data_IF_793864976042
#
_entry.id   IF_793864976042
#
_cell.length_a   1.000
_cell.length_b   1.000
_cell.length_c   1.000
_cell.angle_alpha   90.00
_cell.angle_beta   90.00
_cell.angle_gamma   90.00
#
_symmetry.space_group_name_H-M   'P 1'
#
loop_
_entity.id
_entity.type
_entity.pdbx_description
1 polymer ?
#
# COMPACT_ATOMS: atom_id res chain seq x y z
N UNK A 1 17.59 -66.85 -2.32
CA UNK A 1 17.69 -67.65 -4.02
C UNK A 1 17.67 -66.34 -4.39
N UNK A 2 19.47 -65.98 -4.56
CA UNK A 2 19.48 -65.39 -6.40
C UNK A 2 18.89 -63.96 -6.55
N UNK A 3 19.65 -62.86 -6.60
CA UNK A 3 20.88 -62.54 -7.02
C UNK A 3 20.63 -62.05 -8.46
N UNK A 4 20.81 -60.96 -8.81
CA UNK A 4 21.61 -59.72 -9.83
C UNK A 4 20.63 -59.90 -11.20
N UNK A 5 20.27 -59.40 -12.49
CA UNK A 5 21.51 -58.41 -12.94
C UNK A 5 20.79 -57.20 -13.90
N UNK A 6 21.70 -56.32 -13.24
CA UNK A 6 21.30 -54.91 -13.98
C UNK A 6 22.32 -55.13 -15.49
N UNK A 7 22.01 -54.87 -17.25
CA UNK A 7 23.01 -54.74 -18.38
C UNK A 7 22.85 -53.65 -18.69
N UNK A 8 23.56 -52.83 -18.88
CA UNK A 8 24.25 -51.62 -19.29
C UNK A 8 24.13 -51.85 -21.28
N UNK A 9 23.84 -51.30 -22.03
CA UNK A 9 24.38 -51.25 -23.50
C UNK A 9 24.81 -50.35 -23.98
N UNK A 10 26.36 -50.23 -24.15
CA UNK A 10 26.93 -48.99 -25.04
C UNK A 10 26.69 -49.04 -26.37
N UNK A 11 26.19 -48.35 -27.41
CA UNK A 11 26.15 -48.26 -28.59
C UNK A 11 27.27 -47.27 -29.47
N UNK A 12 28.85 -47.64 -29.97
CA UNK A 12 29.47 -47.10 -30.69
C UNK A 12 28.44 -46.86 -31.93
N UNK A 13 29.27 -45.79 -32.97
CA UNK A 13 29.07 -45.36 -34.36
C UNK A 13 30.04 -44.38 -34.16
N UNK A 14 31.17 -44.87 -35.39
CA UNK A 14 32.13 -44.48 -35.88
C UNK A 14 31.71 -44.09 -37.06
N UNK A 15 31.73 -42.35 -37.39
CA UNK A 15 31.34 -42.49 -38.92
C UNK A 15 32.39 -41.04 -39.31
N UNK A 16 33.30 -41.08 -40.56
CA UNK A 16 34.27 -40.47 -40.71
C UNK A 16 33.95 -39.08 -42.06
N UNK A 17 35.05 -37.97 -41.88
CA UNK A 17 34.85 -37.19 -43.14
C UNK A 17 33.89 -35.76 -43.34
N UNK A 18 34.16 -34.57 -43.39
CA UNK A 18 35.13 -33.93 -44.47
C UNK A 18 35.47 -32.65 -43.87
N UNK A 19 36.94 -32.27 -44.31
CA UNK A 19 37.50 -31.44 -44.19
C UNK A 19 36.69 -30.10 -44.74
N UNK A 20 36.00 -28.88 -44.70
CA UNK A 20 35.73 -27.94 -45.01
C UNK A 20 36.63 -26.47 -44.51
N UNK A 21 37.19 -25.62 -45.09
CA UNK A 21 37.23 -24.67 -44.77
C UNK A 21 37.08 -23.38 -44.83
N UNK A 22 36.58 -22.27 -44.32
CA UNK A 22 35.73 -21.11 -44.42
C UNK A 22 36.48 -20.16 -43.69
N UNK A 23 36.73 -19.25 -43.94
CA UNK A 23 37.41 -18.01 -43.55
C UNK A 23 36.79 -17.43 -41.99
N UNK A 24 37.16 -17.44 -40.80
CA UNK A 24 36.24 -16.81 -39.47
C UNK A 24 36.65 -15.13 -40.05
N UNK A 25 35.38 -14.85 -40.20
CA UNK A 25 34.72 -13.93 -40.18
C UNK A 25 34.36 -12.98 -38.77
N UNK A 26 35.52 -11.96 -38.55
CA UNK A 26 35.84 -10.87 -37.55
C UNK A 26 34.18 -10.20 -37.62
N UNK A 27 33.43 -10.73 -36.95
CA UNK A 27 31.83 -10.21 -36.42
C UNK A 27 32.20 -9.50 -34.97
N UNK A 28 32.52 -8.80 -34.70
CA UNK A 28 32.80 -7.63 -33.87
C UNK A 28 31.47 -8.15 -33.04
N UNK A 29 31.47 -8.79 -32.23
CA UNK A 29 30.67 -9.14 -30.66
C UNK A 29 30.97 -7.84 -30.27
N UNK A 30 29.21 -7.14 -30.15
CA UNK A 30 29.12 -6.11 -29.23
C UNK A 30 29.12 -7.04 -27.40
N UNK A 31 29.78 -6.80 -27.47
CA UNK A 31 30.11 -7.31 -25.61
C UNK A 31 29.45 -6.48 -24.82
N UNK A 32 27.83 -6.79 -24.59
CA UNK A 32 26.88 -6.42 -23.88
C UNK A 32 27.73 -5.79 -22.27
N UNK A 33 27.54 -4.84 -22.16
CA UNK A 33 27.71 -4.36 -21.36
C UNK A 33 27.15 -4.68 -20.23
N UNK A 34 27.49 -5.58 -18.83
CA UNK A 34 26.54 -6.26 -18.25
C UNK A 34 25.96 -4.42 -17.62
N UNK A 35 24.72 -4.78 -17.37
CA UNK A 35 24.18 -4.23 -16.69
C UNK A 35 24.35 -4.03 -15.09
N UNK A 36 24.05 -3.20 -14.67
CA UNK A 36 24.62 -3.29 -13.15
C UNK A 36 23.03 -3.88 -12.75
N UNK A 37 22.98 -4.94 -11.74
CA UNK A 37 21.91 -5.45 -10.81
C UNK A 37 21.68 -4.38 -9.56
N UNK A 38 20.82 -4.01 -10.00
CA UNK A 38 20.50 -2.57 -8.73
C UNK A 38 20.79 -3.62 -7.34
N UNK A 39 21.53 -2.86 -6.75
CA UNK A 39 21.69 -3.30 -5.20
C UNK A 39 20.65 -3.42 -4.14
N UNK A 40 19.91 -3.95 -3.59
CA UNK A 40 18.84 -3.96 -2.97
C UNK A 40 18.76 -3.24 -2.16
N UNK A 41 17.96 -2.44 -1.87
CA UNK A 41 17.98 -1.21 -1.17
C UNK A 41 17.26 -2.43 0.76
N UNK A 42 18.70 -2.01 1.67
CA UNK A 42 17.65 -2.46 3.05
C UNK A 42 16.12 -2.30 3.13
N UNK A 43 15.37 -3.33 4.05
CA UNK A 43 13.93 -2.75 4.03
C UNK A 43 14.12 -2.54 5.30
N UNK A 44 13.05 -1.86 5.39
CA UNK A 44 13.14 -0.59 7.02
C UNK A 44 12.43 -1.85 7.64
N UNK A 45 12.88 -2.37 8.85
CA UNK A 45 12.41 -3.42 9.55
C UNK A 45 11.05 -2.42 10.45
N UNK A 46 9.77 -2.97 10.52
CA UNK A 46 8.63 -2.32 11.56
C UNK A 46 8.82 -2.71 12.69
N UNK A 47 8.27 -2.06 13.66
CA UNK A 47 8.28 -2.09 15.25
C UNK A 47 7.19 -3.24 15.73
N UNK A 48 6.06 -3.61 14.90
CA UNK A 48 4.93 -4.72 15.12
C UNK A 48 4.22 -4.37 15.72
N UNK A 49 3.74 -3.11 15.65
CA UNK A 49 2.39 -2.65 15.95
C UNK A 49 2.12 -1.00 15.20
N UNK A 50 1.06 -1.30 14.15
CA UNK A 50 0.70 0.02 13.01
C UNK A 50 0.32 1.11 14.16
N UNK A 51 1.14 1.99 13.87
CA UNK A 51 1.01 3.39 14.31
C UNK A 51 0.55 4.66 13.33
N UNK A 52 -0.35 4.84 13.67
CA UNK A 52 -1.38 5.91 12.95
C UNK A 52 -1.28 7.42 13.73
N UNK A 53 -1.46 8.35 12.63
CA UNK A 53 -1.70 9.61 13.18
C UNK A 53 -2.33 10.52 11.76
N UNK A 54 -3.57 11.05 11.89
CA UNK A 54 -4.20 11.67 11.06
C UNK A 54 -4.15 13.23 11.20
N UNK A 55 -3.65 13.80 9.97
CA UNK A 55 -3.70 15.05 10.32
C UNK A 55 -4.55 15.89 9.44
N UNK A 56 -5.66 16.71 9.89
CA UNK A 56 -6.93 16.88 9.18
C UNK A 56 -6.91 18.43 9.38
N UNK A 57 -7.68 18.75 8.36
CA UNK A 57 -8.31 20.79 8.49
C UNK A 57 -9.74 20.51 9.16
N UNK A 58 -9.17 20.27 11.09
CA UNK A 58 -9.78 20.01 12.13
C UNK A 58 -10.44 21.22 12.58
N UNK A 59 -10.32 23.05 11.84
CA UNK A 59 -11.08 23.53 11.94
C UNK A 59 -11.46 24.66 10.71
N UNK A 60 -12.34 25.87 11.10
CA UNK A 60 -12.84 26.28 10.11
C UNK A 60 -14.49 25.34 9.14
N UNK A 61 -14.47 25.99 7.97
CA UNK A 61 -15.56 25.65 7.44
C UNK A 61 -15.97 23.46 7.35
N UNK A 62 -14.57 23.30 7.00
CA UNK A 62 -14.22 21.50 7.23
C UNK A 62 -13.95 20.90 8.35
N UNK A 63 -14.47 21.68 9.38
CA UNK A 63 -14.02 20.76 10.96
C UNK A 63 -15.03 19.73 11.21
N UNK A 64 -16.63 19.68 10.85
CA UNK A 64 -17.43 18.90 10.71
C UNK A 64 -17.46 17.76 9.23
N UNK A 65 -16.07 17.70 8.38
CA UNK A 65 -16.05 17.08 7.48
C UNK A 65 -14.65 15.89 8.40
N UNK A 66 -13.51 16.97 8.61
CA UNK A 66 -12.78 16.37 9.58
C UNK A 66 -13.21 15.38 10.50
N UNK A 67 -14.24 15.69 11.65
CA UNK A 67 -14.89 14.62 12.39
C UNK A 67 -15.29 13.82 11.65
N UNK A 68 -16.00 13.85 10.90
CA UNK A 68 -16.67 12.24 9.99
C UNK A 68 -15.22 11.62 10.09
N UNK A 69 -14.11 11.82 9.30
CA UNK A 69 -12.98 11.23 8.75
C UNK A 69 -12.55 10.77 10.50
N UNK A 70 -12.50 11.63 11.40
CA UNK A 70 -12.03 10.57 12.52
C UNK A 70 -12.84 10.00 12.88
N UNK A 71 -14.27 9.87 13.20
CA UNK A 71 -15.17 8.93 13.29
C UNK A 71 -14.74 7.37 12.51
N UNK A 72 -14.47 7.97 11.37
CA UNK A 72 -14.39 6.46 9.97
C UNK A 72 -12.95 6.08 10.78
N UNK A 73 -11.61 6.49 10.55
CA UNK A 73 -10.68 5.79 11.35
C UNK A 73 -10.94 5.24 12.56
N UNK A 74 -11.44 5.86 13.40
CA UNK A 74 -11.77 5.07 14.99
C UNK A 74 -12.41 4.02 14.96
N UNK A 75 -13.47 4.31 14.00
CA UNK A 75 -14.24 3.27 13.54
C UNK A 75 -13.67 1.98 13.32
N UNK A 76 -12.63 2.25 11.61
CA UNK A 76 -11.64 1.27 11.14
C UNK A 76 -10.74 0.63 12.23
N UNK A 77 -10.26 1.40 13.32
CA UNK A 77 -8.99 0.85 14.14
C UNK A 77 -9.89 0.38 15.10
N UNK A 78 -10.97 0.71 15.56
CA UNK A 78 -11.87 -0.32 16.29
C UNK A 78 -12.06 -1.78 15.88
N UNK A 79 -12.63 -1.87 14.88
CA UNK A 79 -12.72 -3.30 14.08
C UNK A 79 -11.44 -4.30 13.57
N UNK A 80 -10.60 -3.42 13.07
CA UNK A 80 -9.27 -4.26 13.39
C UNK A 80 -9.17 -4.79 14.47
N UNK A 81 -8.90 -3.89 15.50
CA UNK A 81 -8.78 -4.40 17.18
C UNK A 81 -9.23 -5.64 17.19
N UNK A 82 -10.59 -5.50 17.34
CA UNK A 82 -11.56 -6.56 17.38
C UNK A 82 -10.96 -7.67 16.98
N UNK A 83 -10.86 -7.70 15.56
CA UNK A 83 -10.21 -9.39 15.14
C UNK A 83 -8.79 -9.06 15.46
N UNK A 84 -7.80 -8.82 16.44
CA UNK A 84 -6.84 -9.05 16.47
C UNK A 84 -5.55 -8.02 16.08
N UNK A 85 -6.18 -6.98 15.53
CA UNK A 85 -5.04 -6.30 14.87
C UNK A 85 -4.22 -6.49 13.63
N UNK A 86 -3.27 -5.85 13.27
CA UNK A 86 -2.52 -5.81 11.93
C UNK A 86 -1.59 -6.54 12.55
N UNK A 87 -0.81 -7.70 12.32
CA UNK A 87 0.28 -8.37 12.09
C UNK A 87 0.60 -9.23 13.52
N UNK A 88 -0.66 -9.32 14.47
CA UNK A 88 -1.22 -10.15 15.85
C UNK A 88 -0.97 -8.48 16.75
N UNK A 89 -0.95 -7.83 16.88
CA UNK A 89 -0.48 -6.26 17.69
C UNK A 89 -1.88 -5.67 17.27
N UNK A 90 -2.28 -4.58 18.36
CA UNK A 90 -3.10 -3.64 18.10
C UNK A 90 -2.98 -2.08 17.26
N UNK A 91 -3.69 -1.58 16.47
CA UNK A 91 -3.50 -0.80 15.88
C UNK A 91 -3.35 0.66 17.12
N UNK A 92 -3.00 1.31 17.07
CA UNK A 92 -2.95 2.70 17.39
C UNK A 92 -3.07 4.07 16.62
N UNK A 93 -4.01 5.38 16.85
CA UNK A 93 -4.30 5.96 16.34
C UNK A 93 -4.05 7.27 17.17
N UNK A 94 -3.62 8.89 16.62
CA UNK A 94 -3.58 9.69 16.96
C UNK A 94 -4.18 10.64 16.45
N UNK A 95 -4.90 11.51 16.90
CA UNK A 95 -5.79 12.69 15.85
C UNK A 95 -4.67 14.25 15.90
N UNK A 96 -4.62 15.07 14.91
CA UNK A 96 -4.08 16.21 14.41
C UNK A 96 -4.56 17.31 13.83
N UNK A 97 -4.66 18.46 13.97
CA UNK A 97 -5.09 19.49 13.29
C UNK A 97 -4.15 19.93 12.77
N UNK A 98 -3.85 20.13 11.27
CA UNK A 98 -3.39 21.05 10.41
C UNK A 98 -3.13 22.23 10.96
N UNK A 99 -4.14 23.04 11.83
CA UNK A 99 -3.45 24.59 12.71
C UNK A 99 -2.07 24.00 13.55
N UNK A 100 -1.70 22.84 14.30
CA UNK A 100 -0.52 22.59 14.41
C UNK A 100 0.39 22.93 13.84
N UNK A 101 1.81 23.29 14.14
CA UNK A 101 3.11 23.66 14.04
C UNK A 101 3.80 22.56 13.37
N UNK A 102 4.00 22.83 11.58
CA UNK A 102 4.68 21.31 11.24
C UNK A 102 6.07 20.26 11.82
N UNK A 103 6.81 21.54 12.26
CA UNK A 103 8.11 20.44 12.60
C UNK A 103 7.34 20.03 14.04
N UNK A 104 6.66 20.60 14.69
CA UNK A 104 5.77 19.94 16.15
C UNK A 104 5.32 18.24 15.88
N UNK A 105 4.37 18.57 14.23
CA UNK A 105 4.14 17.18 14.29
C UNK A 105 4.96 16.15 13.81
N UNK A 106 6.24 16.67 13.10
CA UNK A 106 7.39 15.89 12.61
C UNK A 106 8.15 15.39 13.97
N UNK A 107 8.17 15.61 14.68
CA UNK A 107 8.78 15.38 16.21
C UNK A 107 8.04 14.31 16.75
N UNK A 108 6.95 14.49 16.21
CA UNK A 108 6.06 13.73 17.42
C UNK A 108 6.22 12.18 16.36
N UNK A 109 5.74 12.23 15.03
CA UNK A 109 5.65 10.96 14.41
C UNK A 109 6.77 10.19 14.67
N UNK A 110 8.26 11.00 15.31
CA UNK A 110 9.38 10.41 15.71
C UNK A 110 8.95 10.03 17.46
N UNK A 111 8.55 10.74 18.00
CA UNK A 111 8.28 10.43 19.35
C UNK A 111 7.48 9.08 19.72
N UNK A 112 6.44 8.91 18.96
CA UNK A 112 5.56 7.82 18.76
C UNK A 112 5.33 6.96 17.96
N UNK A 113 6.48 6.93 17.40
CA UNK A 113 6.42 5.45 16.11
C UNK A 113 5.81 5.39 15.32
N UNK A 114 5.54 6.83 14.53
CA UNK A 114 3.71 6.58 13.65
C UNK A 114 4.71 6.48 12.21
N UNK A 115 4.05 4.97 11.98
CA UNK A 115 4.23 4.32 10.07
C UNK A 115 3.85 5.44 9.94
N UNK A 116 2.36 5.14 9.58
CA UNK A 116 1.32 6.03 8.29
C UNK A 116 0.91 7.34 8.84
N UNK A 117 0.89 8.53 8.28
CA UNK A 117 0.38 9.52 8.06
C UNK A 117 -1.16 9.60 7.27
N UNK A 118 -2.45 9.18 8.12
CA UNK A 118 -3.65 10.17 7.32
C UNK A 118 -3.87 11.00 6.94
N UNK A 119 -3.47 11.55 5.68
CA UNK A 119 -3.42 12.99 5.60
C UNK A 119 -5.05 13.36 4.72
N UNK A 120 -5.44 14.55 5.06
CA UNK A 120 -6.94 15.44 4.55
C UNK A 120 -6.60 16.77 4.71
N UNK A 121 -6.07 17.27 4.08
CA UNK A 121 -5.96 18.76 4.32
C UNK A 121 -6.18 19.65 2.85
N UNK A 122 -6.89 20.76 3.13
CA UNK A 122 -6.77 21.54 1.97
C UNK A 122 -5.37 22.06 1.60
N UNK A 123 -4.68 21.70 0.12
CA UNK A 123 -3.85 22.42 -0.66
C UNK A 123 -2.53 20.67 -0.33
N UNK A 124 -1.13 21.21 -0.11
CA UNK A 124 0.07 20.25 -0.08
C UNK A 124 0.27 20.01 1.21
N UNK A 125 0.64 18.74 1.07
CA UNK A 125 1.19 18.00 2.46
C UNK A 125 2.90 19.40 2.47
N UNK A 126 3.05 20.08 3.92
CA UNK A 126 4.16 20.46 4.01
C UNK A 126 5.61 19.84 3.58
N UNK A 127 6.80 20.25 3.20
CA UNK A 127 7.82 19.95 3.10
C UNK A 127 8.05 18.67 3.87
N UNK A 128 8.29 19.03 5.14
CA UNK A 128 8.74 18.65 6.27
C UNK A 128 7.87 17.56 6.60
N UNK A 129 6.60 17.37 6.72
CA UNK A 129 6.05 16.34 6.65
C UNK A 129 6.13 15.47 5.46
N UNK A 130 6.39 16.05 4.25
CA UNK A 130 6.18 14.99 3.17
C UNK A 130 7.83 14.25 3.18
N UNK A 131 8.65 14.75 3.70
CA UNK A 131 10.31 14.23 3.66
C UNK A 131 10.53 13.21 4.65
N UNK A 132 9.25 12.69 5.25
CA UNK A 132 10.11 12.09 6.84
C UNK A 132 10.41 10.35 6.31
N UNK A 133 9.87 10.19 5.50
CA UNK A 133 10.52 8.55 4.63
C UNK A 133 11.15 7.68 5.62
N UNK A 134 11.37 6.69 4.93
CA UNK A 134 12.11 5.61 6.08
C UNK A 134 10.48 4.87 6.92
N UNK A 135 10.71 4.76 7.85
CA UNK A 135 10.20 4.39 9.02
C UNK A 135 8.61 4.80 8.53
N UNK A 136 8.21 6.34 8.38
CA UNK A 136 6.81 6.75 8.11
C UNK A 136 6.50 6.79 6.67
N UNK A 137 5.44 6.97 6.43
CA UNK A 137 4.77 7.29 4.90
C UNK A 137 3.78 8.10 5.18
N UNK A 138 2.64 8.81 4.02
CA UNK A 138 2.25 9.57 4.22
C UNK A 138 0.56 9.34 3.32
N UNK A 139 -0.49 8.72 3.91
CA UNK A 139 -1.56 8.46 2.45
C UNK A 139 -2.41 9.32 2.81
N UNK A 140 -2.76 9.80 1.40
CA UNK A 140 -4.21 10.64 1.07
C UNK A 140 -5.35 10.21 1.87
N UNK A 141 -5.82 10.92 2.24
CA UNK A 141 -7.55 10.29 2.84
C UNK A 141 -8.39 10.72 1.38
N UNK A 142 -9.66 10.26 0.43
CA UNK A 142 -9.69 9.96 -0.43
C UNK A 142 -10.96 11.90 -0.27
N UNK A 143 -11.12 12.24 -1.81
CA UNK A 143 -12.26 13.06 -1.25
C UNK A 143 -13.36 12.74 -1.06
N UNK A 144 -14.37 13.73 0.05
CA UNK A 144 -15.67 13.47 0.66
C UNK A 144 -16.44 13.68 -0.44
N UNK A 145 -16.88 12.89 -1.44
CA UNK A 145 -18.06 12.41 -2.14
C UNK A 145 -18.48 11.45 -2.14
N UNK A 146 -18.46 10.46 -1.30
CA UNK A 146 -19.46 9.48 -0.78
C UNK A 146 -20.49 9.60 -0.16
N UNK A 147 -21.76 9.04 -0.28
CA UNK A 147 -22.79 9.62 0.94
C UNK A 147 -22.95 7.99 1.72
N UNK A 148 -22.94 7.83 2.64
CA UNK A 148 -23.26 6.50 4.31
C UNK A 148 -24.52 6.14 3.29
N UNK A 149 -24.75 4.90 3.13
CA UNK A 149 -26.17 4.34 3.68
C UNK A 149 -26.51 4.38 5.26
N UNK A 150 -27.89 4.28 5.83
CA UNK A 150 -27.87 4.12 7.09
C UNK A 150 -27.40 3.13 8.17
N UNK A 151 -27.29 1.91 7.19
CA UNK A 151 -25.82 1.04 7.89
C UNK A 151 -24.60 1.17 8.50
N UNK A 152 -24.11 2.15 7.43
CA UNK A 152 -22.86 2.36 7.70
C UNK A 152 -22.76 4.00 8.33
N UNK A 153 -23.81 4.88 8.41
CA UNK A 153 -24.38 5.74 9.03
C UNK A 153 -23.72 5.76 10.41
N UNK A 154 -24.73 4.59 10.85
CA UNK A 154 -25.13 4.33 12.10
C UNK A 154 -23.47 3.68 12.57
N UNK A 155 -22.99 2.98 11.98
CA UNK A 155 -21.10 2.50 12.28
C UNK A 155 -20.53 3.67 12.89
N UNK A 156 -20.40 4.65 12.02
CA UNK A 156 -19.89 5.55 12.04
C UNK A 156 -20.39 6.52 13.70
N UNK A 157 -21.50 6.39 13.57
CA UNK A 157 -22.22 7.58 14.87
C UNK A 157 -21.53 6.71 15.81
N UNK A 158 -21.42 5.18 15.67
CA UNK A 158 -20.68 4.72 16.94
C UNK A 158 -19.71 4.76 17.58
N UNK A 159 -18.64 5.62 16.56
CA UNK A 159 -17.30 5.74 16.67
C UNK A 159 -17.78 7.06 17.47
N UNK A 160 -18.64 7.91 16.55
CA UNK A 160 -18.98 9.55 17.56
C UNK A 160 -20.37 9.86 16.63
N UNK A 161 -20.85 9.89 17.86
CA UNK A 161 -22.58 10.61 17.76
C UNK A 161 -22.25 11.86 17.87
N UNK A 162 -21.31 12.99 17.70
CA UNK A 162 -21.19 14.14 17.54
C UNK A 162 -20.85 14.61 15.92
N UNK A 163 -20.31 13.46 14.75
CA UNK A 163 -20.14 13.74 14.03
C UNK A 163 -21.05 13.54 12.57
N UNK A 164 -21.19 15.27 12.13
CA UNK A 164 -22.17 15.34 11.13
C UNK A 164 -21.82 17.01 10.89
N UNK A 165 -22.06 16.41 9.36
CA UNK A 165 -22.27 15.28 8.48
C UNK A 165 -21.57 14.24 8.73
N UNK A 166 -21.52 13.16 8.16
CA UNK A 166 -21.31 12.23 7.60
C UNK A 166 -19.83 11.71 7.02
N UNK A 167 -20.32 12.71 6.01
CA UNK A 167 -18.97 12.82 4.34
C UNK A 167 -17.92 12.66 4.81
N UNK A 168 -17.12 11.87 4.40
CA UNK A 168 -15.21 11.77 4.50
C UNK A 168 -15.52 10.55 5.38
N UNK A 169 -16.40 10.33 6.10
CA UNK A 169 -16.00 8.90 6.96
C UNK A 169 -15.72 7.56 6.22
N UNK A 170 -16.43 7.31 5.06
CA UNK A 170 -16.05 6.33 4.64
C UNK A 170 -14.75 6.12 4.09
N UNK A 171 -14.63 7.32 3.15
CA UNK A 171 -13.43 7.31 2.44
C UNK A 171 -12.24 7.15 3.91
N UNK A 172 -12.08 7.96 5.17
CA UNK A 172 -11.02 7.59 6.03
C UNK A 172 -10.94 5.95 6.42
N UNK A 173 -12.37 5.59 6.57
CA UNK A 173 -12.51 4.19 7.16
C UNK A 173 -11.54 3.22 6.00
N UNK A 174 -12.23 3.55 5.00
CA UNK A 174 -11.25 2.48 3.63
C UNK A 174 -9.98 3.20 3.90
N UNK A 175 -9.50 4.22 3.69
CA UNK A 175 -8.09 4.33 3.71
C UNK A 175 -7.03 3.94 4.68
N UNK A 176 -7.84 3.88 6.29
CA UNK A 176 -7.55 2.68 7.02
C UNK A 176 -7.68 1.03 7.10
N UNK A 177 -8.27 0.94 6.27
CA UNK A 177 -8.44 -0.54 5.98
C UNK A 177 -7.17 -0.96 5.10
N UNK A 178 -7.27 -0.18 4.12
CA UNK A 178 -5.96 -0.29 2.80
C UNK A 178 -4.75 -0.15 3.58
N UNK A 179 -4.32 0.68 4.62
CA UNK A 179 -3.63 0.86 5.04
C UNK A 179 -2.96 -0.48 6.24
N UNK A 180 -4.14 -0.88 6.48
CA UNK A 180 -3.60 -2.02 7.75
C UNK A 180 -3.36 -3.56 6.77
N UNK A 181 -4.41 -3.42 5.71
CA UNK A 181 -3.82 -4.76 4.53
C UNK A 181 -2.84 -4.32 3.63
N UNK A 182 -2.44 -3.66 3.51
CA UNK A 182 -0.43 -3.19 3.09
C UNK A 182 0.04 -3.70 3.99
N UNK A 183 0.31 -3.35 5.09
CA UNK A 183 0.65 -3.95 6.29
C UNK A 183 0.42 -5.75 6.45
N UNK A 184 -0.71 -6.02 6.54
CA UNK A 184 -0.53 -7.67 6.19
C UNK A 184 0.26 -8.14 4.89
N UNK A 185 0.36 -7.67 3.86
CA UNK A 185 0.88 -7.93 2.59
C UNK A 185 2.24 -7.94 2.41
N UNK A 186 2.74 -6.93 3.33
CA UNK A 186 4.20 -6.94 3.24
C UNK A 186 4.83 -7.45 4.84
N UNK A 187 4.07 -7.99 5.67
CA UNK A 187 4.43 -9.24 6.40
C UNK A 187 5.44 -8.10 7.37
N UNK A 188 4.83 -6.45 7.62
CA UNK A 188 6.05 -5.37 7.91
C UNK A 188 5.21 -3.91 7.62
N UNK A 189 4.78 -3.18 9.13
CA UNK A 189 3.94 -2.02 9.26
C UNK A 189 4.93 -0.93 9.11
N UNK A 190 6.17 -0.41 8.70
CA UNK A 190 7.57 0.34 8.60
C UNK A 190 6.58 1.15 7.21
N UNK A 191 6.16 2.07 7.53
CA UNK A 191 6.05 3.28 5.92
C UNK A 191 6.26 2.90 4.88
N UNK A 192 7.81 2.61 4.83
CA UNK A 192 8.10 2.28 3.42
C UNK A 192 7.80 0.95 3.01
N UNK A 193 7.85 -0.07 3.85
CA UNK A 193 6.96 -1.34 3.83
C UNK A 193 5.45 -1.40 3.48
N UNK A 194 4.71 -0.26 4.38
CA UNK A 194 3.33 -0.41 3.60
C UNK A 194 3.37 0.45 1.96
N UNK A 195 4.22 1.61 1.97
CA UNK A 195 3.83 2.55 0.99
C UNK A 195 4.04 1.56 -0.29
N UNK A 196 5.03 0.52 -0.36
CA UNK A 196 5.72 -0.22 -1.51
C UNK A 196 3.95 -1.26 -1.79
N UNK A 197 3.46 -1.62 -0.56
CA UNK A 197 2.28 -2.68 -0.78
C UNK A 197 0.59 -2.05 -0.97
N UNK A 198 0.87 -0.75 -0.51
CA UNK A 198 -0.83 -0.27 -0.82
C UNK A 198 -1.33 -0.75 -1.70
N UNK A 199 -0.08 -0.51 -3.00
CA UNK A 199 -1.27 -1.19 -4.25
C UNK A 199 -1.62 -2.24 -4.59
N UNK A 200 -1.38 -3.15 -4.02
CA UNK A 200 -1.19 -4.52 -3.79
C UNK A 200 -2.52 -5.05 -3.73
N UNK A 201 -3.25 -4.32 -2.69
CA UNK A 201 -4.63 -5.29 -2.25
C UNK A 201 -5.75 -4.22 -2.95
N UNK A 202 -5.29 -3.81 -4.49
CA UNK A 202 -6.25 -3.35 -5.26
C UNK A 202 -6.19 -3.89 -6.59
N UNK A 203 -4.82 -4.45 -6.86
CA UNK A 203 -4.17 -5.10 -7.73
C UNK A 203 -4.61 -6.69 -8.17
N UNK A 204 -5.23 -7.43 -7.10
CA UNK A 204 -5.39 -8.66 -7.14
C UNK A 204 -6.52 -9.79 -8.06
N UNK A 205 -7.25 -10.42 -7.83
CA UNK A 205 -8.36 -11.20 -8.32
C UNK A 205 -9.61 -11.55 -7.48
N UNK A 206 -8.81 -11.84 -5.75
CA UNK A 206 -10.39 -12.07 -4.96
C UNK A 206 -10.51 -10.77 -4.46
N UNK A 207 -12.10 -10.52 -5.01
CA UNK A 207 -12.91 -9.45 -4.52
C UNK A 207 -13.00 -9.97 -2.50
N UNK A 208 -12.90 -8.93 -1.78
CA UNK A 208 -13.10 -8.91 -0.71
C UNK A 208 -13.62 -7.42 -0.07
N UNK A 209 -15.05 -7.64 1.00
CA UNK A 209 -15.35 -6.45 1.56
C UNK A 209 -14.80 -5.73 3.04
N UNK A 210 -14.25 -6.56 3.62
CA UNK A 210 -14.14 -6.34 5.36
C UNK A 210 -12.46 -6.88 5.23
N UNK A 211 -11.54 -6.51 6.55
CA UNK A 211 -10.47 -6.68 6.67
C UNK A 211 -10.40 -7.81 7.23
N UNK A 212 -11.30 -8.79 7.65
CA UNK A 212 -11.24 -10.16 8.22
C UNK A 212 -10.95 -11.00 7.04
N UNK A 213 -11.86 -10.90 5.54
CA UNK A 213 -12.42 -11.74 4.73
C UNK A 213 -11.11 -11.28 3.61
N UNK A 214 -10.60 -10.07 3.22
CA UNK A 214 -9.15 -9.70 2.71
C UNK A 214 -7.83 -10.23 3.79
N UNK A 215 -7.90 -10.45 4.73
CA UNK A 215 -7.04 -10.89 5.62
C UNK A 215 -7.00 -12.81 5.49
N UNK A 216 -7.89 -13.54 5.40
CA UNK A 216 -8.49 -14.37 5.20
C UNK A 216 -7.44 -15.60 4.00
N UNK A 217 -8.03 -14.53 2.80
CA UNK A 217 -8.06 -14.83 1.32
C UNK A 217 -6.70 -14.54 1.30
N UNK A 218 -5.56 -13.45 2.21
CA UNK A 218 -3.88 -12.98 1.83
C UNK A 218 -3.50 -14.72 2.75
N UNK A 219 -4.20 -15.13 4.00
CA UNK A 219 -3.54 -15.88 4.26
C UNK A 219 -3.25 -17.39 3.65
N UNK A 220 -4.30 -18.06 2.55
CA UNK A 220 -4.47 -18.94 1.53
C UNK A 220 -3.74 -18.08 0.58
N UNK A 221 -2.67 -17.44 0.18
CA UNK A 221 -1.57 -16.55 -0.69
C UNK A 221 -2.79 -16.01 -1.76
N UNK A 222 -3.81 -15.79 -1.70
CA UNK A 222 -4.59 -15.07 -2.75
C UNK A 222 -4.25 -13.53 -2.83
N UNK A 223 -4.13 -13.25 -3.95
CA UNK A 223 -4.16 -11.46 -4.38
C UNK A 223 -5.31 -11.37 -4.12
N UNK A 224 -5.65 -9.63 -3.09
CA UNK A 224 -6.53 -9.44 -3.19
C UNK A 224 -7.18 -7.91 -4.17
N UNK A 225 -8.14 -7.78 -4.13
CA UNK A 225 -9.19 -6.74 -4.69
C UNK A 225 -10.22 -6.18 -3.00
N UNK A 226 -9.41 -5.27 -2.61
CA UNK A 226 -10.24 -4.88 -1.51
C UNK A 226 -11.38 -3.57 -1.84
N UNK A 227 -12.82 -3.98 -2.09
CA UNK A 227 -13.34 -2.93 -2.55
C UNK A 227 -14.18 -1.94 -1.73
N UNK A 228 -13.81 -2.11 -0.02
CA UNK A 228 -13.89 -1.12 0.51
C UNK A 228 -15.55 -0.45 0.70
N UNK A 229 -15.93 0.53 1.42
CA UNK A 229 -17.58 0.93 1.97
C UNK A 229 -17.53 1.77 0.83
N UNK A 230 -16.85 2.28 0.34
CA UNK A 230 -17.07 3.72 -0.92
C UNK A 230 -16.47 2.66 -1.94
N UNK A 231 -16.14 1.52 -2.23
CA UNK A 231 -15.70 1.05 -3.44
C UNK A 231 -14.22 1.41 -3.77
N UNK A 232 -14.14 1.99 -5.50
CA UNK A 232 -12.18 2.04 -5.55
C UNK A 232 -12.21 3.51 -5.27
N UNK A 233 -12.83 3.98 -3.85
CA UNK A 233 -12.84 5.55 -3.67
C UNK A 233 -11.76 6.32 -1.99
N UNK A 234 -11.60 4.99 -1.89
CA UNK A 234 -10.78 4.99 -0.93
C UNK A 234 -9.13 5.08 -0.73
N UNK A 235 -8.45 5.27 -1.54
CA UNK A 235 -7.66 6.60 -2.08
C UNK A 235 -7.40 7.11 -3.41
N UNK A 236 -7.23 8.33 -2.84
CA UNK A 236 -6.44 9.16 -3.72
C UNK A 236 -4.90 8.54 -4.16
N UNK A 237 -4.93 8.56 -5.50
CA UNK A 237 -3.99 8.19 -5.69
C UNK A 237 -2.25 8.55 -4.83
N UNK A 238 -1.40 7.70 -4.83
CA UNK A 238 -0.02 8.44 -4.41
C UNK A 238 0.71 9.02 -5.42
N UNK A 239 0.86 10.41 -5.58
CA UNK A 239 1.44 11.32 -6.39
C UNK A 239 0.75 10.89 -8.26
N UNK A 240 0.07 12.06 -9.03
CA UNK A 240 -0.46 11.67 -10.23
C UNK A 240 0.87 11.51 -11.06
N UNK A 241 1.13 10.66 -12.12
CA UNK A 241 2.40 10.29 -12.68
C UNK A 241 1.60 11.60 -14.07
N UNK A 242 3.03 11.96 -14.08
CA UNK A 242 3.12 13.25 -15.18
C UNK A 242 2.14 12.97 -16.16
N UNK A 243 1.16 13.82 -16.45
CA UNK A 243 0.10 14.34 -18.03
C UNK A 243 1.03 13.95 -18.84
N UNK A 244 0.47 13.06 -20.15
CA UNK A 244 1.47 13.17 -21.37
C UNK A 244 0.73 14.44 -22.36
N UNK A 245 1.27 14.82 -22.61
CA UNK A 245 1.73 16.34 -23.02
C UNK A 245 0.85 15.87 -24.79
N UNK A 246 -0.28 17.11 -24.54
CA UNK A 246 -1.17 16.68 -26.05
C UNK A 246 -0.33 17.15 -27.23
N UNK A 247 -0.65 15.88 -27.89
CA UNK A 247 -0.11 16.01 -29.10
C UNK A 247 -0.96 16.37 -29.78
N UNK A 248 -0.40 17.74 -30.66
CA UNK A 248 -1.27 18.44 -31.64
C UNK A 248 -1.29 17.93 -32.64
N UNK A 249 -2.92 17.60 -32.78
CA UNK A 249 -3.50 16.81 -33.90
C UNK A 249 -3.56 17.97 -35.25
N UNK A 250 -2.73 17.98 -35.96
CA UNK A 250 -2.47 18.61 -37.42
C UNK A 250 -3.97 18.20 -38.33
N UNK A 251 -4.94 19.27 -37.60
CA UNK A 251 -6.43 19.62 -39.10
C UNK A 251 -5.87 19.62 -40.00
N UNK A 252 -5.93 18.08 -41.03
CA UNK A 252 -6.09 18.20 -42.48
C UNK A 252 -7.70 19.17 -42.87
#
# INVERSE_FOLDING_TARGET
MRIHRSVALAALVAGALLLTGCTAQDQGEERSTPTATPTPVPIVAGDGSLHLMTVLDMAGKTADVSQARVAGVELAVRELNEQGGVLGAPVVVVHRSTTADAAAIVKELTDRSIDVVLWAAKGDIPEEIAAVGGATTVVRIGQADWKPDEAFSARLQSADPGAKPLIGGGEAYDTTMRVALAATVADNDSGSAVADAITAVSSGTFSCVSFGECAAALADDATIVYAGVTGTGGLAQATPEPEPSPTKSKKK
#
